data_IF_074788724124
#
_entry.id   IF_074788724124
#
_cell.length_a   1.000
_cell.length_b   1.000
_cell.length_c   1.000
_cell.angle_alpha   90.00
_cell.angle_beta   90.00
_cell.angle_gamma   90.00
#
_symmetry.space_group_name_H-M   'P 1'
#
loop_
_entity.id
_entity.type
_entity.pdbx_description
1 polymer ?
#
# COMPACT_ATOMS: atom_id res chain seq x y z
N UNK A 1 6.41 -2.79 -14.92
CA UNK A 1 4.82 -2.90 -13.70
C UNK A 1 5.16 -3.59 -13.21
N UNK A 2 4.95 -3.35 -11.29
CA UNK A 2 4.49 -4.41 -10.37
C UNK A 2 3.14 -4.41 -9.95
N UNK A 3 2.99 -5.48 -8.85
CA UNK A 3 1.65 -5.27 -8.15
C UNK A 3 1.99 -5.98 -6.35
N UNK A 4 1.10 -5.03 -5.60
CA UNK A 4 1.33 -5.40 -4.53
C UNK A 4 0.64 -6.59 -3.84
N UNK A 5 1.08 -7.76 -3.32
CA UNK A 5 0.71 -8.84 -3.01
C UNK A 5 0.15 -9.39 -2.19
N UNK A 6 0.97 -8.32 -0.76
CA UNK A 6 0.55 -8.09 0.52
C UNK A 6 1.27 -7.37 1.12
N UNK A 7 0.49 -6.80 2.24
CA UNK A 7 1.08 -5.85 3.26
C UNK A 7 1.01 -6.16 4.31
N UNK A 8 2.40 -6.14 5.27
CA UNK A 8 1.67 -6.19 7.14
C UNK A 8 2.51 -4.82 7.76
N UNK A 9 1.50 -4.87 8.82
CA UNK A 9 2.11 -3.77 9.85
C UNK A 9 1.20 -3.20 10.36
N UNK A 10 1.51 -1.63 10.40
CA UNK A 10 0.58 -0.23 10.73
C UNK A 10 0.66 0.82 10.16
N UNK A 11 -0.20 1.75 9.75
CA UNK A 11 -0.10 2.89 9.06
C UNK A 11 -0.93 3.66 10.26
N UNK A 12 -0.38 5.23 9.83
CA UNK A 12 -1.07 6.04 10.58
C UNK A 12 -2.36 6.83 9.80
N UNK A 13 -3.21 6.99 10.39
CA UNK A 13 -4.36 7.78 9.62
C UNK A 13 -4.44 8.88 9.90
N UNK A 14 -4.32 10.16 9.35
CA UNK A 14 -4.08 11.18 9.37
C UNK A 14 -4.77 12.37 10.18
N UNK A 15 -6.44 11.79 10.66
CA UNK A 15 -7.33 12.39 10.94
C UNK A 15 -8.00 11.62 11.91
N UNK A 16 -7.18 10.24 12.76
CA UNK A 16 -7.50 9.84 13.60
C UNK A 16 -6.84 9.87 14.96
N UNK A 17 -8.03 9.86 16.11
CA UNK A 17 -6.87 9.95 17.38
C UNK A 17 -6.61 8.75 17.81
N UNK A 18 -6.92 7.54 17.07
CA UNK A 18 -5.96 5.90 17.53
C UNK A 18 -4.89 6.38 17.33
N UNK A 19 -4.23 7.27 16.41
CA UNK A 19 -2.74 7.32 15.83
C UNK A 19 -2.90 5.83 14.95
N UNK A 20 -2.66 4.51 15.00
CA UNK A 20 -2.04 3.38 14.18
C UNK A 20 -3.11 2.57 14.10
N UNK A 21 -3.37 2.10 12.74
CA UNK A 21 -4.53 1.14 12.36
C UNK A 21 -3.18 -0.13 11.34
N UNK A 22 -3.43 -0.99 12.32
CA UNK A 22 -3.14 -2.35 11.12
C UNK A 22 -3.77 -2.63 10.10
N UNK A 23 -2.64 -3.16 8.90
CA UNK A 23 -3.09 -2.83 7.72
C UNK A 23 -3.96 -4.49 7.76
N UNK A 24 -5.10 -4.73 7.22
CA UNK A 24 -5.78 -5.73 6.58
C UNK A 24 -5.07 -6.49 5.56
N UNK A 25 -5.45 -5.23 4.60
CA UNK A 25 -4.61 -5.53 2.92
C UNK A 25 -4.58 -4.10 2.66
N UNK A 26 -3.43 -4.53 1.94
CA UNK A 26 -3.29 -3.20 0.41
C UNK A 26 -3.21 -4.07 -1.17
N UNK A 27 -3.85 -3.05 -1.88
CA UNK A 27 -4.23 -3.63 -3.12
C UNK A 27 -3.68 -2.46 -3.69
N UNK A 28 -2.49 -2.69 -5.15
CA UNK A 28 -2.68 -1.30 -5.93
C UNK A 28 -1.34 -2.11 -6.75
N UNK A 29 -0.92 -1.71 -7.87
CA UNK A 29 -0.16 -1.64 -8.86
C UNK A 29 0.83 -0.31 -8.68
N UNK A 30 2.01 -0.72 -9.67
CA UNK A 30 3.56 0.27 -9.42
C UNK A 30 3.30 -0.05 -10.49
N UNK A 31 4.78 1.32 -11.30
CA UNK A 31 5.89 1.66 -12.12
C UNK A 31 7.48 1.41 -11.51
N UNK A 32 8.06 0.54 -12.26
CA UNK A 32 9.54 0.90 -11.60
C UNK A 32 9.97 1.68 -12.87
N UNK A 33 11.08 2.51 -12.54
CA UNK A 33 11.21 3.33 -13.59
C UNK A 33 13.08 2.69 -13.79
N UNK A 34 13.80 3.33 -15.06
CA UNK A 34 14.94 2.19 -15.15
C UNK A 34 16.03 3.20 -14.26
N UNK A 35 15.78 4.33 -14.00
CA UNK A 35 16.30 5.15 -13.05
C UNK A 35 16.05 3.91 -11.28
N UNK A 36 15.50 3.05 -11.20
CA UNK A 36 15.21 2.75 -10.07
C UNK A 36 13.78 3.48 -8.99
N UNK A 37 13.44 4.44 -9.57
CA UNK A 37 12.41 4.94 -9.23
C UNK A 37 11.10 4.15 -9.28
N UNK A 38 10.11 4.56 -8.25
CA UNK A 38 8.63 3.55 -7.94
C UNK A 38 7.48 4.61 -7.74
N UNK A 39 6.94 4.52 -8.77
CA UNK A 39 5.31 5.15 -8.76
C UNK A 39 4.47 4.83 -8.11
N UNK A 40 3.72 5.37 -8.04
CA UNK A 40 1.83 4.14 -8.28
C UNK A 40 1.35 4.26 -9.08
N UNK A 41 0.97 3.31 -9.80
CA UNK A 41 0.09 3.29 -10.91
C UNK A 41 -1.64 2.81 -10.39
N UNK A 42 -2.19 4.20 -11.02
CA UNK A 42 -3.92 4.17 -9.99
C UNK A 42 -4.11 4.40 -8.86
N UNK A 43 -5.20 4.87 -8.18
CA UNK A 43 -5.27 4.55 -6.69
C UNK A 43 -5.27 3.37 -6.07
N UNK A 44 -4.64 3.17 -5.09
CA UNK A 44 -4.28 1.81 -4.06
C UNK A 44 -5.53 1.82 -3.32
N UNK A 45 -5.95 0.40 -2.94
CA UNK A 45 -6.49 0.21 -1.93
C UNK A 45 -6.39 -0.29 -0.64
N UNK A 46 -6.83 0.32 0.59
CA UNK A 46 -6.51 -0.23 1.80
C UNK A 46 -7.42 -0.55 2.50
N UNK A 47 -7.52 -1.64 3.28
CA UNK A 47 -8.12 -2.13 4.67
C UNK A 47 -7.33 -2.04 5.46
N UNK A 48 -7.76 -0.97 6.67
CA UNK A 48 -6.94 -1.52 8.11
C UNK A 48 -8.01 -1.53 9.23
N UNK A 49 -7.14 -1.71 10.36
CA UNK A 49 -8.21 -2.10 11.79
C UNK A 49 -7.50 -0.83 12.77
N UNK A 50 -8.54 -0.18 13.21
CA UNK A 50 -8.05 0.26 14.53
C UNK A 50 -8.28 -0.29 15.77
N UNK A 51 -7.39 0.15 16.92
CA UNK A 51 -7.54 0.13 18.01
C UNK A 51 -9.16 -0.15 18.88
N UNK A 52 -10.30 0.30 18.06
CA UNK A 52 -11.27 0.02 18.25
C UNK A 52 -11.99 -0.50 17.52
N UNK A 53 -11.64 -1.81 16.93
CA UNK A 53 -12.38 -2.51 16.10
C UNK A 53 -12.64 -2.14 14.79
N UNK A 54 -12.73 -0.60 14.42
CA UNK A 54 -13.40 0.17 13.10
C UNK A 54 -12.13 -0.28 12.31
N UNK A 55 -12.83 -0.93 11.15
CA UNK A 55 -12.51 -1.07 10.27
C UNK A 55 -12.81 0.13 8.82
N UNK A 56 -11.53 0.40 8.45
CA UNK A 56 -11.69 1.39 7.24
C UNK A 56 -10.93 1.26 5.68
N UNK A 57 -12.06 0.91 5.21
CA UNK A 57 -11.07 0.82 3.72
C UNK A 57 -11.45 2.12 2.78
N UNK A 58 -10.30 2.51 2.07
CA UNK A 58 -10.11 3.95 1.66
C UNK A 58 -9.10 3.59 0.27
N UNK A 59 -9.65 4.50 -0.47
CA UNK A 59 -8.25 4.83 -1.33
C UNK A 59 -7.12 5.49 -1.00
N UNK A 60 -5.85 4.92 -1.30
CA UNK A 60 -4.78 5.86 -1.20
C UNK A 60 -4.47 6.55 -1.88
N UNK A 61 -4.51 7.90 -2.16
CA UNK A 61 -3.98 8.68 -3.30
C UNK A 61 -3.01 9.58 -2.61
N UNK A 62 -2.02 9.17 -3.18
CA UNK A 62 -0.48 9.68 -2.74
C UNK A 62 0.15 9.15 -1.20
N UNK A 63 0.18 9.90 -0.55
CA UNK A 63 1.23 9.26 0.93
C UNK A 63 0.73 8.39 1.75
N UNK A 64 1.19 7.18 2.16
CA UNK A 64 0.91 6.27 3.03
C UNK A 64 2.17 6.43 3.81
N UNK A 65 1.58 7.13 5.39
CA UNK A 65 2.72 6.82 6.29
C UNK A 65 2.88 5.56 7.37
N UNK A 66 3.84 4.78 7.56
CA UNK A 66 3.86 3.80 8.58
C UNK A 66 4.14 4.06 9.67
N UNK A 67 3.62 3.50 10.55
CA UNK A 67 3.88 3.53 12.17
C UNK A 67 4.54 3.04 12.56
N UNK A 68 4.83 2.12 12.04
CA UNK A 68 6.43 1.02 12.42
C UNK A 68 6.68 0.10 11.10
N UNK A 69 7.96 -0.39 10.93
CA UNK A 69 8.47 -0.88 10.15
C UNK A 69 7.57 -1.68 9.40
N UNK A 70 6.77 -1.62 7.69
CA UNK A 70 5.34 -2.68 7.58
C UNK A 70 6.49 -3.03 5.99
N UNK A 71 6.09 -4.71 6.40
CA UNK A 71 6.48 -5.24 5.27
C UNK A 71 5.70 -5.55 3.98
N UNK A 72 6.16 -5.23 3.17
CA UNK A 72 5.52 -5.38 1.70
C UNK A 72 6.08 -6.40 0.83
N UNK A 73 5.15 -7.42 0.66
CA UNK A 73 5.45 -8.55 -1.06
C UNK A 73 4.67 -8.22 -2.02
N UNK A 74 5.96 -7.88 -3.08
CA UNK A 74 5.43 -7.42 -4.32
C UNK A 74 5.86 -8.52 -5.39
N UNK A 75 5.06 -8.56 -6.35
CA UNK A 75 5.45 -9.58 -7.78
C UNK A 75 4.59 -8.77 -8.67
N UNK A 76 4.74 -10.00 -9.95
CA UNK A 76 4.07 -9.88 -10.67
C UNK A 76 4.66 -8.84 -11.60
N UNK A 77 6.02 -8.57 -12.62
CA UNK A 77 6.84 -8.05 -13.56
C UNK A 77 6.00 -8.65 -14.93
N UNK A 78 5.17 -8.01 -15.56
CA UNK A 78 4.66 -8.49 -16.66
C UNK A 78 6.00 -8.05 -17.76
N UNK A 79 6.56 -8.74 -18.31
CA UNK A 79 8.06 -8.42 -19.30
C UNK A 79 6.78 -8.18 -20.65
N UNK A 80 6.87 -6.99 -20.46
CA UNK A 80 6.65 -6.27 -22.40
C UNK A 80 7.71 -7.22 -23.41
N UNK A 81 7.57 -8.05 -23.67
CA UNK A 81 8.14 -8.73 -24.59
C UNK A 81 7.24 -8.55 -25.53
N UNK A 82 7.65 -7.07 -26.21
CA UNK A 82 6.49 -7.06 -27.60
C UNK A 82 8.01 -6.70 -28.38
N UNK A 83 8.56 -7.69 -28.95
CA UNK A 83 9.32 -7.27 -30.38
C UNK A 83 8.74 -6.25 -31.06
#
# INVERSE_FOLDING_TARGET
MGSILSATGSVLHPNSNEGSYKINYLLGRFIIFEDGHVQQHESWTISCVGSSCLVITNEVNGRLIAAEPVQVIVGTFPINSST
#
